data_IF_961558286021
#
_entry.id   IF_961558286021
#
_cell.length_a   1.000
_cell.length_b   1.000
_cell.length_c   1.000
_cell.angle_alpha   90.00
_cell.angle_beta   90.00
_cell.angle_gamma   90.00
#
_symmetry.space_group_name_H-M   'P 1'
#
loop_
_entity.id
_entity.type
_entity.pdbx_description
1 polymer ?
#
# COMPACT_ATOMS: atom_id res chain seq x y z
N UNK A 1 -3.70 -17.81 -12.47
CA UNK A 1 -3.65 -16.50 -12.29
C UNK A 1 -4.90 -16.30 -10.72
N UNK A 2 -4.32 -14.85 -10.54
CA UNK A 2 -5.26 -14.56 -9.27
C UNK A 2 -5.87 -13.19 -9.64
N UNK A 3 -6.98 -13.00 -8.32
CA UNK A 3 -8.29 -12.28 -9.67
C UNK A 3 -8.40 -11.20 -8.03
N UNK A 4 -8.63 -10.09 -8.24
CA UNK A 4 -8.65 -9.39 -6.50
C UNK A 4 -9.41 -8.52 -6.79
N UNK A 5 -9.87 -7.98 -5.94
CA UNK A 5 -10.77 -6.39 -6.36
C UNK A 5 -9.82 -5.39 -5.42
N UNK A 6 -10.30 -4.25 -6.43
CA UNK A 6 -9.52 -2.86 -5.78
C UNK A 6 -10.29 -2.16 -4.67
N UNK A 7 -10.54 -1.74 -3.79
CA UNK A 7 -11.30 -1.37 -2.91
C UNK A 7 -11.92 -0.03 -3.61
N UNK A 8 -12.88 0.73 -3.46
CA UNK A 8 -13.04 1.82 -3.07
C UNK A 8 -12.58 2.84 -2.27
N UNK A 9 -11.93 3.85 -1.57
CA UNK A 9 -11.62 3.91 -0.40
C UNK A 9 -11.11 5.56 -0.21
N UNK A 10 -11.77 6.01 -1.87
CA UNK A 10 -12.06 7.46 -2.43
C UNK A 10 -13.64 7.82 -2.65
N UNK A 11 -14.17 7.97 -2.18
CA UNK A 11 -15.43 8.62 -3.00
C UNK A 11 -15.66 8.77 -4.81
N UNK A 12 -16.75 8.15 -4.89
CA UNK A 12 -17.16 7.81 -6.41
C UNK A 12 -15.82 6.17 -7.39
N UNK A 13 -15.60 6.17 -6.81
CA UNK A 13 -14.05 4.92 -7.03
C UNK A 13 -13.49 5.34 -8.09
N UNK A 14 -13.79 5.18 -9.00
CA UNK A 14 -12.65 5.07 -10.20
C UNK A 14 -13.34 6.18 -11.41
N UNK A 15 -14.64 6.26 -11.47
CA UNK A 15 -15.60 7.33 -12.25
C UNK A 15 -15.44 8.67 -12.11
N UNK A 16 -15.02 9.36 -12.78
CA UNK A 16 -15.09 10.82 -12.91
C UNK A 16 -16.14 11.61 -13.30
N UNK A 17 -17.10 10.88 -13.86
CA UNK A 17 -18.60 11.44 -14.91
C UNK A 17 -19.51 11.84 -13.35
N UNK A 18 -19.87 12.97 -13.97
CA UNK A 18 -21.35 13.49 -13.21
C UNK A 18 -22.23 12.74 -13.53
N UNK A 19 -22.62 11.67 -14.40
CA UNK A 19 -23.62 11.04 -14.72
C UNK A 19 -23.45 9.78 -14.24
N UNK A 20 -22.26 9.06 -13.49
CA UNK A 20 -21.77 8.22 -13.11
C UNK A 20 -22.64 8.18 -11.45
N UNK A 21 -23.44 7.47 -11.08
CA UNK A 21 -23.46 7.39 -8.97
C UNK A 21 -22.46 7.95 -8.53
N UNK A 22 -22.59 9.04 -8.14
CA UNK A 22 -22.49 9.80 -6.53
C UNK A 22 -22.37 9.07 -5.24
N UNK A 23 -21.13 9.08 -4.86
CA UNK A 23 -21.06 8.53 -3.18
C UNK A 23 -19.70 8.22 -2.34
N UNK A 24 -19.96 8.47 -1.17
CA UNK A 24 -18.96 8.59 0.08
C UNK A 24 -18.69 6.78 -0.24
N UNK A 25 -16.98 7.24 0.09
CA UNK A 25 -16.27 5.99 0.80
C UNK A 25 -17.16 5.91 2.17
N UNK A 26 -17.50 4.68 2.56
CA UNK A 26 -17.39 4.21 3.95
C UNK A 26 -17.34 2.72 3.96
N UNK A 27 -16.91 2.24 5.70
CA UNK A 27 -16.30 1.32 6.23
C UNK A 27 -17.77 0.34 5.32
N UNK A 28 -18.55 0.52 5.66
CA UNK A 28 -20.00 -0.44 5.25
C UNK A 28 -20.23 -0.94 4.08
N UNK A 29 -19.98 -0.07 2.86
CA UNK A 29 -19.68 -0.18 1.50
C UNK A 29 -18.66 -0.98 1.01
N UNK A 30 -17.38 -0.30 1.93
CA UNK A 30 -16.06 -1.26 1.33
C UNK A 30 -16.12 -2.55 2.30
N UNK A 31 -16.63 -3.03 3.06
CA UNK A 31 -17.02 -4.11 4.06
C UNK A 31 -18.12 -5.42 2.71
N UNK A 32 -19.11 -4.69 2.55
CA UNK A 32 -19.68 -5.34 1.78
C UNK A 32 -19.81 -5.80 -0.01
N UNK A 33 -18.39 -4.79 -0.34
CA UNK A 33 -17.89 -5.01 -1.28
C UNK A 33 -16.62 -6.30 -1.17
N UNK A 34 -15.65 -6.22 -0.17
CA UNK A 34 -14.82 -7.30 -0.07
C UNK A 34 -15.18 -8.66 0.78
N UNK A 35 -16.48 -8.49 1.75
CA UNK A 35 -17.26 -9.86 1.12
C UNK A 35 -17.65 -10.02 0.65
N UNK A 36 -18.28 -9.66 -0.53
CA UNK A 36 -18.90 -10.09 -1.42
C UNK A 36 -17.95 -10.73 -2.70
N UNK A 37 -16.44 -10.34 -2.60
CA UNK A 37 -15.38 -10.66 -3.66
C UNK A 37 -14.42 -12.00 -2.65
N UNK A 38 -14.75 -12.17 -1.24
CA UNK A 38 -14.52 -13.17 -0.95
C UNK A 38 -15.77 -14.53 -0.92
N UNK A 39 -16.83 -13.87 -0.56
CA UNK A 39 -17.87 -15.06 -0.79
C UNK A 39 -17.64 -16.11 -2.97
N UNK A 40 -17.01 -14.96 -3.74
CA UNK A 40 -16.94 -15.41 -5.09
C UNK A 40 -15.72 -15.49 -5.64
N UNK A 41 -15.16 -15.73 -4.41
CA UNK A 41 -13.51 -16.72 -3.98
C UNK A 41 -12.67 -15.72 -4.85
N UNK A 42 -12.67 -14.79 -4.92
CA UNK A 42 -11.54 -13.68 -5.42
C UNK A 42 -10.01 -13.76 -4.10
N UNK A 43 -9.06 -13.98 -5.22
CA UNK A 43 -7.55 -14.05 -4.30
C UNK A 43 -7.57 -12.61 -2.85
N UNK A 44 -7.38 -11.42 -3.74
CA UNK A 44 -7.13 -10.54 -2.63
C UNK A 44 -8.35 -9.36 -2.46
N UNK A 45 -8.17 -8.36 -1.85
CA UNK A 45 -8.44 -7.30 -1.74
C UNK A 45 -6.98 -6.32 -1.53
N UNK A 46 -7.12 -5.24 -2.83
CA UNK A 46 -6.51 -4.40 -2.60
C UNK A 46 -6.89 -2.40 -2.29
N UNK A 47 -6.79 -1.88 -1.07
CA UNK A 47 -6.37 -0.55 -1.39
C UNK A 47 -5.66 0.10 -1.97
N UNK A 48 -5.98 1.58 -2.30
CA UNK A 48 -4.55 2.88 -2.97
C UNK A 48 -4.66 3.28 -1.43
N UNK A 49 -3.93 4.23 -1.61
CA UNK A 49 -3.52 5.53 -0.99
C UNK A 49 -4.09 6.71 -1.72
N UNK A 50 -4.73 7.75 -0.91
CA UNK A 50 -5.11 9.01 -1.79
C UNK A 50 -4.93 9.90 -0.38
N UNK A 51 -4.02 11.29 -0.70
CA UNK A 51 -4.37 11.88 0.39
C UNK A 51 -4.52 13.65 -0.09
N UNK A 52 -4.89 13.68 -1.23
CA UNK A 52 -5.54 15.15 -2.00
C UNK A 52 -6.11 14.34 -3.07
N UNK A 53 -7.24 14.55 -3.51
CA UNK A 53 -7.89 14.60 -4.76
C UNK A 53 -7.83 15.71 -6.12
N UNK A 54 -8.11 15.50 -6.55
CA UNK A 54 -8.24 16.31 -8.38
C UNK A 54 -9.45 17.57 -8.17
N UNK A 55 -10.16 17.52 -7.25
CA UNK A 55 -11.55 18.25 -7.52
C UNK A 55 -12.24 18.19 -8.40
N UNK A 56 -12.89 19.40 -8.85
CA UNK A 56 -13.91 19.23 -10.16
C UNK A 56 -15.27 19.25 -9.75
N UNK A 57 -16.27 18.97 -10.62
CA UNK A 57 -17.82 18.71 -10.61
C UNK A 57 -18.33 17.46 -9.37
N UNK A 58 -17.11 16.63 -9.36
CA UNK A 58 -17.39 15.53 -8.93
C UNK A 58 -16.63 15.32 -7.33
N UNK A 59 -16.23 16.55 -6.94
CA UNK A 59 -14.84 16.40 -5.95
C UNK A 59 -14.21 15.09 -5.96
N UNK A 60 -13.37 14.50 -7.24
CA UNK A 60 -12.87 13.24 -7.48
C UNK A 60 -11.78 12.85 -6.41
N UNK A 61 -12.57 11.96 -5.57
CA UNK A 61 -10.82 11.50 -4.38
C UNK A 61 -10.57 12.42 -3.37
N UNK A 62 -11.65 13.92 -3.33
CA UNK A 62 -11.18 14.43 -2.26
C UNK A 62 -11.76 14.10 -1.03
N UNK A 63 -12.38 12.87 -0.85
CA UNK A 63 -12.74 12.00 0.55
C UNK A 63 -12.56 11.09 0.19
N UNK A 64 -11.23 10.47 1.28
CA UNK A 64 -10.75 9.11 1.20
C UNK A 64 -10.62 8.95 2.69
N UNK A 65 -10.93 7.46 2.50
CA UNK A 65 -9.99 6.31 3.95
C UNK A 65 -8.70 6.73 4.11
N UNK A 66 -8.28 6.25 4.96
CA UNK A 66 -6.62 6.09 5.16
C UNK A 66 -7.06 4.37 4.98
N UNK A 67 -5.61 3.82 4.21
CA UNK A 67 -5.42 2.99 3.80
C UNK A 67 -5.30 1.42 5.36
N UNK A 68 -4.02 1.98 5.29
CA UNK A 68 -4.12 0.41 6.72
C UNK A 68 -5.23 -0.17 7.95
N UNK A 69 -5.77 1.71 7.89
CA UNK A 69 -7.02 1.27 8.84
C UNK A 69 -8.20 0.85 8.41
N UNK A 70 -8.39 1.21 7.48
CA UNK A 70 -9.53 0.68 6.42
C UNK A 70 -9.16 -0.94 6.40
N UNK A 71 -8.02 -1.38 6.19
CA UNK A 71 -7.42 -3.14 6.00
C UNK A 71 -7.60 -3.49 6.93
N UNK A 72 -7.35 -2.95 8.25
CA UNK A 72 -7.15 -3.81 9.39
C UNK A 72 -8.31 -3.95 9.86
N UNK A 73 -9.30 -3.26 9.64
CA UNK A 73 -11.19 -2.83 10.06
C UNK A 73 -11.42 -4.39 8.87
N UNK A 74 -11.09 -4.20 7.59
CA UNK A 74 -12.14 -5.47 6.38
C UNK A 74 -10.77 -6.61 7.05
N UNK A 75 -9.69 -6.86 7.80
CA UNK A 75 -9.50 -7.79 7.75
C UNK A 75 -10.10 -8.60 8.89
N UNK A 76 -10.65 -7.92 9.69
CA UNK A 76 -11.15 -8.65 11.21
C UNK A 76 -12.35 -9.19 10.67
N UNK A 77 -13.34 -8.59 9.64
CA UNK A 77 -14.60 -8.86 8.84
C UNK A 77 -15.03 -10.31 7.90
N UNK A 78 -13.35 -10.79 7.49
CA UNK A 78 -13.61 -11.89 6.44
C UNK A 78 -12.21 -12.64 6.79
N UNK A 79 -12.38 -13.76 5.85
CA UNK A 79 -11.54 -15.06 6.64
C UNK A 79 -10.71 -15.90 5.82
N UNK A 80 -10.62 -15.87 4.68
CA UNK A 80 -9.93 -16.19 3.83
C UNK A 80 -9.25 -15.22 2.73
N UNK A 81 -10.12 -14.22 2.14
CA UNK A 81 -9.46 -13.05 0.99
C UNK A 81 -8.03 -12.70 1.73
N UNK A 82 -6.73 -12.61 1.16
CA UNK A 82 -5.76 -12.03 0.96
C UNK A 82 -6.09 -10.40 1.03
N UNK A 83 -5.62 -9.51 2.42
CA UNK A 83 -5.79 -8.23 2.13
C UNK A 83 -4.33 -7.48 2.19
N UNK A 84 -4.42 -6.57 1.14
CA UNK A 84 -3.37 -5.76 0.96
C UNK A 84 -3.52 -4.05 1.14
N UNK A 85 -2.74 -3.66 1.98
CA UNK A 85 -3.18 -1.95 2.61
C UNK A 85 -1.42 -1.78 1.43
N UNK A 86 -2.04 -0.32 1.37
CA UNK A 86 -1.11 0.53 0.26
C UNK A 86 -0.16 1.72 1.03
N UNK A 87 0.90 1.44 1.57
CA UNK A 87 1.80 2.88 1.65
C UNK A 87 2.46 4.17 1.07
N UNK A 88 2.17 4.86 1.29
CA UNK A 88 3.03 5.91 0.06
C UNK A 88 4.43 6.03 1.19
N UNK A 89 5.03 5.79 0.75
CA UNK A 89 6.45 5.67 1.50
C UNK A 89 7.17 7.37 1.81
N UNK A 90 6.93 8.11 1.49
CA UNK A 90 6.80 9.16 2.59
C UNK A 90 5.74 9.72 3.33
N UNK A 91 4.98 9.35 3.43
CA UNK A 91 4.20 9.29 4.79
C UNK A 91 4.53 8.52 5.89
N UNK A 92 4.77 7.46 5.84
CA UNK A 92 5.60 6.50 7.40
C UNK A 92 6.41 5.78 7.37
N UNK A 93 7.04 6.36 8.30
CA UNK A 93 8.84 5.59 8.82
C UNK A 93 8.73 3.92 8.19
N UNK A 94 9.51 3.36 7.90
CA UNK A 94 9.83 2.40 7.65
C UNK A 94 9.18 1.21 9.29
N UNK A 95 9.49 1.82 9.93
CA UNK A 95 9.91 1.19 11.49
C UNK A 95 7.87 1.46 11.39
N UNK A 96 7.22 1.96 11.50
CA UNK A 96 5.51 1.86 11.85
C UNK A 96 5.35 1.07 11.10
N UNK A 97 5.49 1.11 9.34
CA UNK A 97 4.96 0.21 8.59
C UNK A 97 5.11 -0.63 9.29
N UNK A 98 6.00 -1.47 9.60
CA UNK A 98 6.30 -2.82 9.75
C UNK A 98 5.79 -3.14 11.61
N UNK A 99 5.58 -1.95 11.86
CA UNK A 99 4.74 -2.61 13.43
C UNK A 99 3.23 -2.49 12.95
N UNK A 100 2.69 -1.80 12.10
CA UNK A 100 0.78 -1.59 11.73
C UNK A 100 0.75 -3.17 10.72
N UNK A 101 2.06 -3.41 10.22
CA UNK A 101 1.79 -5.17 9.45
C UNK A 101 1.79 -5.94 10.27
N UNK A 102 3.09 -6.33 10.77
CA UNK A 102 2.80 -7.27 12.03
C UNK A 102 1.35 -7.45 13.04
N UNK A 103 0.77 -5.88 12.86
CA UNK A 103 -0.44 -6.26 13.92
C UNK A 103 -1.46 -6.15 13.35
N UNK A 104 -1.64 -5.89 11.95
CA UNK A 104 -3.14 -6.72 10.94
C UNK A 104 -2.50 -7.97 10.42
N UNK A 105 -1.81 -8.66 10.29
CA UNK A 105 -1.29 -9.99 10.01
C UNK A 105 -1.97 -10.64 10.99
N UNK A 106 -1.90 -10.27 13.02
CA UNK A 106 -2.37 -10.69 14.04
C UNK A 106 -3.95 -10.75 13.58
N UNK A 107 -4.48 -9.72 13.39
CA UNK A 107 -6.00 -9.63 12.95
C UNK A 107 -5.87 -10.74 12.02
N UNK A 108 -5.43 -10.81 11.08
CA UNK A 108 -5.94 -11.18 9.44
C UNK A 108 -5.93 -12.94 9.41
N UNK A 109 -5.10 -13.16 10.33
CA UNK A 109 -4.43 -15.06 10.51
C UNK A 109 -3.33 -14.93 9.09
N UNK A 110 -2.15 -13.95 9.49
CA UNK A 110 -1.26 -14.38 8.30
C UNK A 110 -1.60 -13.92 6.58
N UNK A 111 -3.05 -13.64 6.36
CA UNK A 111 -3.46 -12.51 5.24
C UNK A 111 -3.08 -11.53 5.00
N UNK A 112 -2.68 -10.95 5.56
CA UNK A 112 -1.90 -9.65 5.15
C UNK A 112 -0.83 -9.29 4.25
N UNK A 113 -0.68 -8.03 3.48
CA UNK A 113 0.59 -7.69 2.68
C UNK A 113 0.21 -6.10 2.85
N UNK A 114 1.76 -6.07 2.43
CA UNK A 114 1.75 -4.37 1.71
C UNK A 114 1.56 -3.93 0.49
N UNK A 115 1.34 -2.97 0.01
CA UNK A 115 1.63 -2.06 -0.86
C UNK A 115 2.66 -1.02 -1.00
N UNK A 116 3.73 -0.79 -1.80
CA UNK A 116 4.57 0.17 -1.70
C UNK A 116 4.43 1.20 -2.74
N UNK A 117 3.99 2.66 -2.58
CA UNK A 117 3.83 3.32 -3.36
C UNK A 117 5.36 4.74 -3.14
N UNK A 118 5.86 5.07 -4.27
CA UNK A 118 7.02 6.43 -4.06
C UNK A 118 6.71 7.51 -3.92
N UNK A 119 5.19 7.62 -4.12
CA UNK A 119 4.38 8.95 -4.51
C UNK A 119 4.80 9.59 -6.35
N UNK A 120 3.91 10.00 -5.86
CA UNK A 120 4.18 11.28 -7.80
C UNK A 120 3.70 12.37 -7.79
N UNK A 121 1.88 12.65 -7.37
CA UNK A 121 1.71 13.72 -6.88
C UNK A 121 2.09 14.61 -5.76
N UNK A 122 2.84 15.27 -6.47
CA UNK A 122 3.71 16.28 -5.38
C UNK A 122 2.62 17.45 -4.23
N UNK A 123 1.67 17.96 -5.13
CA UNK A 123 0.55 18.74 -4.02
C UNK A 123 0.46 17.75 -2.78
N UNK A 124 0.21 16.42 -2.70
CA UNK A 124 -0.59 15.34 -1.62
C UNK A 124 0.53 15.08 -0.28
N UNK A 125 1.89 15.62 -0.87
CA UNK A 125 2.74 15.76 0.26
C UNK A 125 3.32 16.88 0.36
N UNK A 126 3.17 18.28 -0.33
CA UNK A 126 2.99 19.65 -0.26
C UNK A 126 2.08 20.12 0.84
N UNK A 127 1.18 19.49 0.86
CA UNK A 127 -0.18 20.27 2.18
C UNK A 127 0.68 19.73 3.30
N UNK A 128 1.39 18.37 3.43
CA UNK A 128 2.05 18.20 4.90
C UNK A 128 3.34 18.60 5.27
N UNK A 129 3.76 19.37 4.84
CA UNK A 129 5.46 20.03 4.93
C UNK A 129 6.00 18.54 4.56
N UNK A 130 5.85 17.67 3.71
CA UNK A 130 6.66 16.49 3.72
C UNK A 130 7.32 16.18 2.42
N UNK A 131 7.42 17.10 1.30
CA UNK A 131 7.92 16.84 0.05
C UNK A 131 9.54 17.15 -0.05
N UNK A 132 10.08 16.38 -0.48
CA UNK A 132 11.20 16.37 -0.12
C UNK A 132 12.35 17.03 -0.92
N UNK A 133 11.60 17.74 -2.40
CA UNK A 133 12.45 18.31 -2.91
C UNK A 133 12.16 17.99 -4.51
N UNK A 134 12.31 18.37 -5.40
CA UNK A 134 12.38 18.16 -6.90
C UNK A 134 13.08 16.95 -7.44
N UNK A 135 14.38 16.79 -6.96
CA UNK A 135 15.15 15.76 -7.02
C UNK A 135 14.63 14.38 -6.77
N UNK A 136 13.58 14.15 -5.62
CA UNK A 136 12.96 13.04 -5.79
C UNK A 136 12.73 12.02 -6.54
N UNK A 137 11.97 12.77 -7.51
CA UNK A 137 11.90 11.63 -8.18
C UNK A 137 12.74 10.97 -9.19
N UNK A 138 13.78 11.55 -9.32
CA UNK A 138 14.81 10.78 -10.03
C UNK A 138 15.61 9.78 -8.94
N UNK A 139 15.85 9.97 -7.37
CA UNK A 139 16.07 9.28 -6.19
C UNK A 139 15.03 7.92 -5.50
N UNK A 140 13.55 8.33 -6.26
CA UNK A 140 12.58 7.75 -5.37
C UNK A 140 12.62 5.97 -5.86
N UNK A 141 13.32 5.77 -6.32
CA UNK A 141 13.80 4.03 -6.33
C UNK A 141 15.07 3.28 -5.64
N UNK A 142 16.14 4.42 -5.37
CA UNK A 142 17.01 4.40 -3.99
C UNK A 142 15.86 4.29 -3.05
N UNK A 143 15.73 5.51 -2.64
CA UNK A 143 15.03 5.29 -1.39
C UNK A 143 13.88 4.36 -0.56
N UNK A 144 13.00 3.52 -2.05
CA UNK A 144 12.12 2.82 -1.57
C UNK A 144 12.91 1.00 -1.35
N UNK A 145 14.55 1.63 -1.84
CA UNK A 145 14.90 0.24 -1.98
C UNK A 145 15.83 0.24 -0.35
N UNK A 146 16.25 1.00 0.16
CA UNK A 146 16.81 1.29 1.32
C UNK A 146 15.12 1.25 2.25
N UNK A 147 14.08 1.58 2.23
CA UNK A 147 12.99 1.69 2.79
C UNK A 147 12.03 -0.29 3.08
N UNK A 148 12.16 -0.88 1.99
CA UNK A 148 12.14 -2.22 1.81
C UNK A 148 13.25 -3.07 2.47
N UNK A 149 14.37 -2.76 2.62
CA UNK A 149 15.63 -3.47 3.47
C UNK A 149 15.32 -3.27 4.70
N UNK A 150 15.16 -2.09 5.17
CA UNK A 150 14.43 -1.72 6.67
C UNK A 150 13.25 -3.05 7.03
N UNK A 151 12.44 -2.79 6.21
CA UNK A 151 10.81 -3.41 5.97
C UNK A 151 11.59 -5.13 6.14
N UNK A 152 12.38 -5.30 5.81
CA UNK A 152 13.05 -6.82 5.96
C UNK A 152 13.88 -6.83 7.28
N UNK A 153 14.37 -6.40 7.33
CA UNK A 153 15.05 -6.47 8.52
C UNK A 153 14.21 -7.03 9.82
N UNK A 154 13.30 -5.66 10.02
CA UNK A 154 12.46 -5.55 10.99
C UNK A 154 11.52 -7.13 11.22
N UNK A 155 11.17 -7.34 9.59
CA UNK A 155 9.98 -8.19 9.65
C UNK A 155 10.79 -9.99 9.85
N UNK A 156 12.16 -10.33 9.29
CA UNK A 156 13.15 -11.38 9.54
C UNK A 156 13.31 -11.58 11.07
N UNK A 157 14.33 -10.67 11.39
CA UNK A 157 15.03 -10.79 12.54
C UNK A 157 14.41 -9.86 13.54
N UNK A 158 13.72 -9.45 13.75
CA UNK A 158 12.71 -8.51 14.49
C UNK A 158 13.70 -7.18 15.17
N UNK A 159 14.94 -6.69 14.09
CA UNK A 159 15.70 -5.85 14.48
C UNK A 159 16.79 -5.34 13.16
N UNK A 160 16.77 -3.95 13.12
CA UNK A 160 17.07 -2.89 11.87
C UNK A 160 18.62 -2.21 12.74
N UNK A 161 19.95 -2.05 12.27
CA UNK A 161 20.91 -1.42 12.19
C UNK A 161 21.11 -0.44 11.09
N UNK A 162 20.36 -0.21 10.08
CA UNK A 162 20.74 -0.14 8.10
C UNK A 162 21.25 1.65 8.53
N UNK A 163 22.05 1.20 7.96
CA UNK A 163 22.72 2.54 7.52
C UNK A 163 22.61 2.90 6.05
N UNK A 164 22.12 4.07 5.44
CA UNK A 164 22.28 4.39 4.15
C UNK A 164 21.78 6.22 3.78
N UNK A 165 21.53 6.20 2.53
CA UNK A 165 21.54 7.62 2.68
C UNK A 165 20.27 8.05 2.97
N UNK A 166 19.45 7.65 3.36
CA UNK A 166 17.65 7.71 3.39
C UNK A 166 17.55 7.50 4.49
N UNK A 167 17.61 6.46 4.71
CA UNK A 167 17.73 5.48 6.79
C UNK A 167 18.85 5.56 7.19
N UNK A 168 18.71 5.95 8.73
CA UNK A 168 19.73 5.29 9.44
C UNK A 168 18.68 4.74 11.22
N UNK A 169 19.04 3.46 11.26
CA UNK A 169 18.22 3.01 12.28
C UNK A 169 19.43 2.64 13.12
N UNK A 170 18.94 3.04 14.30
CA UNK A 170 19.85 2.30 15.41
C UNK A 170 19.10 1.92 16.41
N UNK A 171 19.24 0.26 16.57
CA UNK A 171 18.93 -0.81 17.33
C UNK A 171 17.37 -0.76 16.96
N UNK A 172 16.57 -0.22 16.26
CA UNK A 172 15.15 -0.69 15.93
C UNK A 172 14.58 -1.60 15.49
N UNK A 173 13.54 -1.80 16.59
CA UNK A 173 13.05 -3.19 17.00
C UNK A 173 11.75 -3.40 17.01
N UNK A 174 10.91 -4.29 16.16
CA UNK A 174 9.47 -4.38 16.15
C UNK A 174 9.63 -5.87 16.41
N UNK A 175 7.93 -5.86 17.45
CA UNK A 175 7.91 -7.01 18.51
C UNK A 175 6.41 -6.94 18.69
N UNK A 176 5.34 -8.11 18.05
CA UNK A 176 5.99 -9.01 17.88
C UNK A 176 6.23 -9.15 16.18
N UNK A 177 6.66 -9.96 15.33
CA UNK A 177 7.28 -10.11 13.85
C UNK A 177 5.74 -10.35 13.17
N UNK A 178 5.65 -10.88 11.98
CA UNK A 178 4.69 -11.46 11.50
C UNK A 178 4.19 -12.80 11.77
N UNK A 179 3.41 -13.37 11.82
CA UNK A 179 3.84 -14.73 11.12
C UNK A 179 3.96 -15.58 10.31
N UNK A 180 3.87 -14.79 9.71
CA UNK A 180 4.35 -15.91 7.85
C UNK A 180 5.20 -14.65 7.54
N UNK A 181 6.09 -14.79 6.28
CA UNK A 181 6.56 -13.74 5.30
C UNK A 181 5.54 -12.84 4.86
N UNK A 182 6.20 -11.90 5.17
CA UNK A 182 4.99 -10.43 4.73
C UNK A 182 5.30 -10.47 3.18
N UNK A 183 3.86 -10.34 2.63
CA UNK A 183 4.12 -10.27 1.21
C UNK A 183 4.44 -8.38 0.73
N UNK A 184 4.86 -8.42 0.26
CA UNK A 184 5.08 -6.99 -0.46
C UNK A 184 4.88 -6.62 -2.81
N UNK A 185 3.87 -5.96 -2.21
CA UNK A 185 3.98 -5.43 -3.76
C UNK A 185 4.53 -4.03 -3.90
N UNK A 186 4.66 -4.17 -5.10
CA UNK A 186 5.58 -2.71 -5.85
C UNK A 186 4.64 -2.30 -6.68
N UNK A 187 3.94 -1.04 -6.76
CA UNK A 187 3.40 -0.25 -7.88
C UNK A 187 4.46 0.37 -9.21
N UNK A 188 4.97 -0.46 -9.95
CA UNK A 188 5.82 0.66 -10.77
C UNK A 188 5.93 0.03 -12.30
N UNK A 189 6.09 0.38 -13.29
CA UNK A 189 6.37 -0.25 -14.01
C UNK A 189 8.21 -0.33 -14.88
N UNK A 190 9.35 0.59 -14.44
CA UNK A 190 10.35 0.30 -14.59
C UNK A 190 11.18 -0.52 -13.81
N UNK A 191 12.52 -1.06 -14.98
CA UNK A 191 13.35 -1.89 -14.68
C UNK A 191 13.77 -1.59 -13.24
N UNK A 192 13.84 -0.41 -12.72
CA UNK A 192 14.40 0.00 -10.95
C UNK A 192 13.96 -0.64 -10.54
N UNK A 193 11.94 -0.24 -10.65
CA UNK A 193 11.10 -0.50 -9.99
C UNK A 193 11.10 -2.31 -9.22
N UNK A 194 11.68 -2.95 -10.49
CA UNK A 194 11.85 -4.97 -10.86
C UNK A 194 12.92 -4.94 -9.95
N UNK A 195 14.01 -4.12 -9.83
CA UNK A 195 15.36 -4.62 -9.18
C UNK A 195 15.23 -4.43 -7.76
N UNK A 196 14.27 -3.50 -7.56
CA UNK A 196 13.81 -3.54 -5.95
C UNK A 196 13.08 -4.94 -5.33
N UNK A 197 12.69 -5.24 -6.07
CA UNK A 197 11.80 -6.48 -5.57
C UNK A 197 12.13 -8.04 -5.88
N UNK A 198 13.10 -7.78 -7.12
CA UNK A 198 13.44 -9.51 -7.66
C UNK A 198 14.70 -9.73 -6.65
N UNK A 199 14.83 -9.32 -5.50
CA UNK A 199 16.34 -10.13 -4.82
C UNK A 199 16.00 -11.76 -4.77
N UNK A 200 16.93 -12.47 -4.75
CA UNK A 200 16.87 -13.81 -4.96
C UNK A 200 15.75 -14.15 -3.86
N UNK A 201 16.02 -13.33 -2.56
CA UNK A 201 15.29 -13.88 -1.19
C UNK A 201 13.68 -13.61 -1.53
N UNK A 202 13.55 -13.14 -2.34
CA UNK A 202 11.59 -12.36 -2.81
C UNK A 202 11.46 -13.52 -3.70
N UNK A 203 11.89 -14.79 -4.06
CA UNK A 203 11.16 -15.53 -4.87
C UNK A 203 9.92 -16.39 -4.25
N UNK A 204 8.73 -15.13 -4.66
CA UNK A 204 7.21 -16.04 -4.63
C UNK A 204 6.51 -14.59 -4.09
N UNK A 205 6.97 -13.42 -4.60
CA UNK A 205 6.54 -11.87 -3.92
C UNK A 205 5.40 -11.74 -5.59
N UNK A 206 4.55 -11.31 -5.35
CA UNK A 206 3.41 -11.10 -6.51
C UNK A 206 3.69 -9.54 -7.12
N UNK A 207 3.83 -9.56 -8.46
CA UNK A 207 3.71 -8.17 -9.13
C UNK A 207 2.38 -7.96 -9.73
N UNK A 208 1.60 -6.69 -9.04
CA UNK A 208 1.02 -6.59 -9.86
C UNK A 208 1.21 -5.80 -10.67
N UNK A 209 1.08 -5.91 -12.23
CA UNK A 209 0.99 -5.14 -13.13
C UNK A 209 -0.08 -4.42 -13.49
N UNK A 210 -0.25 -2.87 -13.50
CA UNK A 210 -1.37 -1.79 -14.10
C UNK A 210 -1.43 -2.12 -14.89
N UNK A 211 -2.53 -2.69 -15.86
CA UNK A 211 -3.03 -2.70 -17.16
C UNK A 211 -3.18 -1.14 -17.85
N UNK A 212 -2.94 -0.37 -17.23
CA UNK A 212 -2.93 0.95 -17.53
C UNK A 212 -2.08 1.47 -18.34
N UNK A 213 -1.57 0.71 -19.82
CA UNK A 213 -0.61 1.02 -21.04
C UNK A 213 -1.94 1.60 -22.08
N UNK A 214 -2.24 2.64 -21.87
CA UNK A 214 -2.94 3.53 -22.85
C UNK A 214 -2.01 3.92 -23.93
N UNK A 215 -1.80 2.97 -25.01
CA UNK A 215 -1.26 3.83 -26.30
C UNK A 215 -2.01 4.99 -26.78
N UNK A 216 -1.25 6.18 -26.71
CA UNK A 216 -1.84 6.72 -26.96
C UNK A 216 -0.32 8.22 -27.17
#
# INVERSE_FOLDING_TARGET
MKIGVFVPIGNNGWLISTHAPQYMPTFELNKAIVQKAEHYHFDFALSMIKLRGFGGKTEFWDHNLESFTLMAGLAAVTSRIQIYATAATLTLPPAIVARMAATIDSISGGRFGVNLVTGWQKPEYEQMGIWPGDDYFSRRYDYLTEYVQVLRDLWGSGKSDFKGDFFTMNDCRVSPQPSVPMKVICAGQSDAAFTVLCSPADAGRYFIRSALDGNG
#
